data_IF_292606729333
#
_entry.id   IF_292606729333
#
_cell.length_a   1.000
_cell.length_b   1.000
_cell.length_c   1.000
_cell.angle_alpha   90.00
_cell.angle_beta   90.00
_cell.angle_gamma   90.00
#
_symmetry.space_group_name_H-M   'P 1'
#
loop_
_entity.id
_entity.type
_entity.pdbx_description
1 polymer ?
#
# COMPACT_ATOMS: atom_id res chain seq x y z
N UNK A 1 -18.46 5.92 2.52
CA UNK A 1 -17.16 6.24 2.55
C UNK A 1 -17.08 5.63 1.50
N UNK A 2 -15.30 6.40 0.88
CA UNK A 2 -14.80 5.80 -0.92
C UNK A 2 -13.30 5.31 -0.36
N UNK A 3 -13.35 4.49 -1.34
CA UNK A 3 -12.21 3.03 -1.26
C UNK A 3 -11.98 3.57 -2.83
N UNK A 4 -10.48 3.28 -3.01
CA UNK A 4 -9.52 2.64 -4.31
C UNK A 4 -9.93 1.42 -4.27
N UNK A 5 -10.10 0.52 -5.60
CA UNK A 5 -9.81 -0.96 -5.56
C UNK A 5 -9.03 -0.94 -6.86
N UNK A 6 -8.26 -1.84 -6.57
CA UNK A 6 -7.11 -2.72 -7.28
C UNK A 6 -6.75 -4.35 -7.16
N UNK A 7 -6.58 -5.18 -8.01
CA UNK A 7 -6.54 -6.23 -7.99
C UNK A 7 -5.12 -6.82 -8.28
N UNK A 8 -4.40 -7.94 -7.18
CA UNK A 8 -3.43 -8.27 -7.48
C UNK A 8 -3.88 -10.11 -7.58
N UNK A 9 -3.13 -10.97 -8.14
CA UNK A 9 -3.55 -11.94 -8.28
C UNK A 9 -5.10 -13.15 -8.41
N UNK A 10 -6.09 -12.45 -9.03
CA UNK A 10 -7.14 -12.40 -9.02
C UNK A 10 -8.20 -12.07 -8.06
N UNK A 11 -7.55 -11.30 -6.74
CA UNK A 11 -7.82 -11.39 -4.99
C UNK A 11 -8.24 -9.67 -5.43
N UNK A 12 -9.33 -9.23 -5.20
CA UNK A 12 -9.52 -7.56 -5.21
C UNK A 12 -9.30 -6.94 -3.38
N UNK A 13 -8.40 -5.89 -3.74
CA UNK A 13 -8.65 -5.12 -2.79
C UNK A 13 -8.79 -3.88 -2.10
N UNK A 14 -9.14 -3.31 -1.46
CA UNK A 14 -9.56 -1.58 -1.13
C UNK A 14 -8.77 -0.48 0.02
N UNK A 15 -8.13 0.18 -0.45
CA UNK A 15 -7.74 1.42 0.06
C UNK A 15 -8.76 2.78 0.05
N UNK A 16 -8.61 2.90 2.05
CA UNK A 16 -9.29 3.84 1.73
C UNK A 16 -8.88 5.41 1.27
N UNK A 17 -9.94 5.94 0.29
CA UNK A 17 -9.37 7.05 -0.52
C UNK A 17 -9.18 8.58 -0.30
N UNK A 18 -9.56 8.27 1.70
CA UNK A 18 -9.15 9.55 2.39
C UNK A 18 -7.68 9.36 3.04
N UNK A 19 -6.93 8.38 2.75
CA UNK A 19 -5.66 8.17 2.94
C UNK A 19 -4.81 8.38 1.61
N UNK A 20 -4.75 8.67 0.85
CA UNK A 20 -4.35 9.09 -0.52
C UNK A 20 -4.02 10.54 -0.91
N UNK A 21 -3.21 10.78 -1.14
CA UNK A 21 -2.94 12.01 -1.47
C UNK A 21 -2.96 12.08 -2.94
N UNK A 22 -2.00 11.35 -3.71
CA UNK A 22 -2.49 11.32 -4.96
C UNK A 22 -2.43 10.03 -6.01
N UNK A 23 -2.46 9.28 -6.74
CA UNK A 23 -2.28 8.54 -7.29
C UNK A 23 -1.69 9.20 -9.25
N UNK A 24 -0.45 8.37 -9.01
CA UNK A 24 0.86 8.40 -10.33
C UNK A 24 0.87 7.37 -10.96
N UNK A 25 0.84 7.12 -12.15
CA UNK A 25 1.42 6.63 -13.06
C UNK A 25 3.02 5.63 -12.98
N UNK A 26 3.13 4.51 -13.15
CA UNK A 26 4.14 4.18 -12.54
C UNK A 26 5.51 5.11 -13.06
N UNK A 27 6.37 5.43 -12.29
CA UNK A 27 7.60 6.13 -12.72
C UNK A 27 8.74 5.59 -12.35
N UNK A 28 10.04 5.96 -12.34
CA UNK A 28 11.06 5.56 -11.94
C UNK A 28 11.60 5.59 -10.93
N UNK A 29 12.00 5.00 -9.64
CA UNK A 29 12.38 4.75 -8.75
C UNK A 29 13.78 5.15 -8.83
N UNK A 30 13.97 6.13 -7.44
CA UNK A 30 15.43 5.67 -7.12
C UNK A 30 15.92 4.30 -6.19
N UNK A 31 17.20 3.98 -6.80
CA UNK A 31 17.47 2.50 -6.31
C UNK A 31 17.81 2.67 -4.97
N UNK A 32 17.86 1.47 -3.92
CA UNK A 32 18.31 1.98 -2.22
C UNK A 32 19.09 0.38 -2.43
N UNK A 33 20.19 0.79 -1.30
CA UNK A 33 21.15 -0.49 -1.66
C UNK A 33 20.63 -1.32 -0.66
N UNK A 34 20.70 -2.96 -0.89
CA UNK A 34 19.88 -3.84 -0.08
C UNK A 34 18.23 -3.54 0.73
N UNK A 35 17.65 -3.41 0.06
CA UNK A 35 16.32 -3.10 0.82
C UNK A 35 15.69 -4.55 1.35
N UNK A 36 15.16 -4.50 2.30
CA UNK A 36 14.37 -5.30 2.54
C UNK A 36 12.87 -6.08 1.48
N UNK A 37 13.05 -7.40 1.60
CA UNK A 37 11.61 -7.66 0.87
C UNK A 37 10.62 -6.82 0.77
N UNK A 38 10.05 -6.41 -0.67
CA UNK A 38 8.72 -5.12 -0.27
C UNK A 38 8.97 -3.76 -0.95
N UNK A 39 10.22 -3.55 -0.14
CA UNK A 39 11.01 -2.15 -0.58
C UNK A 39 10.92 -2.13 -2.08
N UNK A 40 10.66 -1.28 -3.00
CA UNK A 40 10.92 -1.19 -4.61
C UNK A 40 11.58 -0.26 -4.71
N UNK A 41 11.81 0.82 -3.79
CA UNK A 41 12.78 2.03 -3.62
C UNK A 41 12.47 3.55 -3.58
N UNK A 42 12.63 4.37 -4.02
CA UNK A 42 12.61 5.75 -3.43
C UNK A 42 11.94 6.86 -4.99
N UNK A 43 10.61 7.15 -4.41
CA UNK A 43 10.18 8.60 -4.91
C UNK A 43 9.90 9.80 -4.68
N UNK A 44 11.44 10.69 -5.87
CA UNK A 44 11.12 12.23 -5.00
C UNK A 44 9.85 12.72 -5.30
N UNK A 45 9.23 13.05 -4.47
CA UNK A 45 7.76 13.65 -4.48
C UNK A 45 7.62 15.28 -4.08
N UNK A 46 7.64 16.25 -4.86
CA UNK A 46 7.75 17.47 -4.64
C UNK A 46 9.27 17.37 -3.96
N UNK A 47 10.24 16.93 -4.53
CA UNK A 47 11.41 17.49 -3.53
C UNK A 47 11.39 16.55 -1.86
N UNK A 48 9.97 15.88 -1.73
CA UNK A 48 10.76 14.91 -0.48
C UNK A 48 10.76 13.68 -1.43
N UNK A 49 11.72 12.66 -0.17
CA UNK A 49 11.92 11.73 -0.82
C UNK A 49 10.91 11.00 -0.07
N UNK A 50 10.21 9.98 -0.79
CA UNK A 50 8.81 9.00 -0.03
C UNK A 50 9.91 7.62 -0.60
N UNK A 51 9.22 6.68 0.31
CA UNK A 51 9.94 5.41 0.38
C UNK A 51 8.40 4.70 -0.56
N UNK A 52 8.77 3.65 -1.05
CA UNK A 52 7.77 2.87 -2.48
C UNK A 52 8.08 1.25 -1.77
N UNK A 53 6.67 1.07 -1.76
CA UNK A 53 6.24 -0.77 -1.15
C UNK A 53 5.80 -0.81 -2.59
N UNK A 54 6.42 -2.13 -3.18
CA UNK A 54 5.30 -2.95 -4.29
C UNK A 54 4.20 -3.66 -3.09
N UNK A 55 3.44 -3.68 -3.70
CA UNK A 55 2.14 -4.66 -2.80
C UNK A 55 2.19 -6.14 -3.60
N UNK A 56 2.67 -6.50 -5.02
CA UNK A 56 2.73 -7.29 -5.70
C UNK A 56 3.76 -8.21 -4.92
N UNK A 57 4.92 -7.40 -4.82
CA UNK A 57 5.83 -8.33 -4.48
C UNK A 57 5.68 -8.71 -2.87
N UNK A 58 5.08 -7.95 -1.87
CA UNK A 58 4.34 -8.39 -0.65
C UNK A 58 3.55 -9.66 -0.68
N UNK A 59 2.77 -9.34 -1.65
CA UNK A 59 1.34 -10.64 -1.27
C UNK A 59 1.64 -11.84 -2.51
N UNK A 60 2.37 -11.08 -3.25
CA UNK A 60 2.41 -12.37 -4.40
C UNK A 60 3.81 -13.07 -4.73
N UNK A 61 5.11 -12.59 -3.93
CA UNK A 61 6.06 -12.68 -4.32
C UNK A 61 6.79 -12.47 -5.49
N UNK A 62 6.24 -11.71 -5.86
CA UNK A 62 6.81 -11.35 -7.01
C UNK A 62 6.93 -9.58 -7.51
N UNK A 63 7.64 -9.14 -8.06
CA UNK A 63 7.69 -7.71 -8.37
C UNK A 63 5.99 -7.07 -9.71
N UNK A 64 5.52 -5.93 -9.48
CA UNK A 64 4.41 -5.65 -10.37
C UNK A 64 4.88 -5.12 -11.62
N UNK A 65 4.21 -5.78 -12.60
CA UNK A 65 4.44 -5.50 -13.89
C UNK A 65 4.33 -4.17 -14.27
N UNK A 66 5.00 -3.59 -15.42
CA UNK A 66 4.68 -2.46 -15.74
C UNK A 66 3.65 -1.76 -16.45
N UNK A 67 2.77 -2.34 -16.52
CA UNK A 67 1.15 -1.65 -17.03
C UNK A 67 0.86 -0.64 -16.94
N UNK A 68 0.08 0.30 -17.55
CA UNK A 68 -1.10 1.21 -17.59
C UNK A 68 -1.87 1.39 -16.19
N UNK A 69 -2.23 0.15 -16.12
CA UNK A 69 -3.09 0.20 -15.17
C UNK A 69 -2.03 -0.39 -13.50
N UNK A 70 -0.84 -0.39 -13.87
CA UNK A 70 -0.21 -0.36 -12.22
C UNK A 70 0.33 1.01 -12.02
N UNK A 71 -0.11 1.66 -10.90
CA UNK A 71 -0.35 2.69 -10.17
C UNK A 71 0.83 2.84 -9.16
N UNK A 72 1.12 3.98 -8.96
CA UNK A 72 2.25 4.20 -8.14
C UNK A 72 1.05 5.18 -7.12
N UNK A 73 0.33 4.73 -5.85
CA UNK A 73 -0.34 5.69 -4.94
C UNK A 73 -0.02 6.08 -4.23
N UNK A 74 0.45 7.41 -3.74
CA UNK A 74 0.91 8.07 -2.76
C UNK A 74 -0.07 8.28 -1.54
N UNK A 75 0.26 7.57 -0.42
CA UNK A 75 -0.64 7.66 0.91
C UNK A 75 -0.08 8.21 2.11
N UNK A 76 -1.19 8.41 3.01
CA UNK A 76 -0.68 9.27 3.82
C UNK A 76 -0.51 8.06 5.11
N UNK A 77 0.34 7.63 5.97
CA UNK A 77 0.90 6.57 7.17
C UNK A 77 0.79 7.50 8.25
N UNK A 78 -0.07 7.01 9.22
CA UNK A 78 0.31 7.41 11.04
C UNK A 78 1.01 6.39 11.80
N UNK A 79 2.08 7.33 12.35
CA UNK A 79 3.01 6.64 13.07
C UNK A 79 2.72 7.47 14.61
N UNK A 80 3.65 7.28 15.49
CA UNK A 80 3.91 7.97 16.44
C UNK A 80 4.77 9.10 16.75
N UNK A 81 5.19 9.48 15.60
CA UNK A 81 5.75 10.66 15.45
C UNK A 81 5.14 11.36 14.35
N UNK A 82 3.86 11.49 14.03
CA UNK A 82 3.10 12.37 12.99
C UNK A 82 2.40 11.12 11.67
N UNK A 83 2.24 12.01 10.77
CA UNK A 83 2.22 11.14 9.51
C UNK A 83 3.34 11.44 8.60
N UNK A 84 3.32 10.28 7.61
CA UNK A 84 4.62 10.40 6.80
C UNK A 84 3.89 10.17 5.31
N UNK A 85 4.75 10.24 4.61
CA UNK A 85 4.45 9.74 2.93
C UNK A 85 4.71 8.33 2.71
N UNK A 86 4.03 7.52 1.91
CA UNK A 86 4.40 6.34 1.71
C UNK A 86 3.91 5.99 -0.07
N UNK A 87 4.65 5.69 -0.44
CA UNK A 87 4.67 5.37 -2.04
C UNK A 87 4.35 3.71 -2.22
N UNK A 88 2.96 3.25 -2.75
CA UNK A 88 2.39 2.20 -3.04
C UNK A 88 2.37 1.91 -4.60
N UNK A 89 3.13 0.23 -4.84
CA UNK A 89 2.75 0.40 -6.18
C UNK A 89 1.48 -1.16 -6.09
N UNK A 90 0.53 -0.56 -6.86
CA UNK A 90 -0.60 -1.79 -6.98
C UNK A 90 -0.68 -1.93 -8.10
N UNK A 91 -1.49 -2.85 -8.59
CA UNK A 91 -1.90 -3.68 -9.86
C UNK A 91 -3.46 -3.14 -10.49
N UNK A 92 -3.87 -2.83 -11.28
CA UNK A 92 -5.28 -2.92 -11.81
C UNK A 92 -5.71 -1.75 -10.80
N UNK A 93 -5.79 -0.80 -11.28
CA UNK A 93 -5.93 -0.02 -9.97
C UNK A 93 -6.93 1.01 -11.09
N UNK A 94 -8.35 0.26 -11.18
CA UNK A 94 -9.09 1.15 -12.41
C UNK A 94 -10.40 1.43 -11.61
N UNK A 95 -10.56 1.17 -9.94
CA UNK A 95 -12.07 1.74 -10.32
C UNK A 95 -12.13 2.49 -8.41
N UNK A 96 -13.37 2.90 -8.84
CA UNK A 96 -13.33 3.24 -6.68
C UNK A 96 -14.60 2.49 -6.09
N UNK A 97 -14.85 2.52 -5.04
CA UNK A 97 -15.95 1.65 -4.58
C UNK A 97 -16.64 2.28 -3.17
N UNK A 98 -18.11 3.11 -2.68
CA UNK A 98 -18.34 3.09 -2.00
C UNK A 98 -19.13 2.35 -1.33
N UNK A 99 -18.85 2.29 0.14
CA UNK A 99 -19.46 1.52 0.69
C UNK A 99 -19.53 2.29 2.39
N UNK A 100 -20.56 1.42 3.54
CA UNK A 100 -20.16 1.98 5.09
C UNK A 100 -18.47 1.17 5.12
N UNK A 101 -17.64 1.59 6.09
CA UNK A 101 -16.92 0.95 6.84
C UNK A 101 -17.21 -0.09 8.05
N UNK A 102 -18.70 -0.21 8.34
CA UNK A 102 -19.38 -1.39 8.84
C UNK A 102 -19.43 -2.26 7.73
N UNK A 103 -19.41 -2.12 6.48
CA UNK A 103 -19.69 -3.30 5.99
C UNK A 103 -18.72 -4.09 5.53
N UNK A 104 -17.29 -3.87 6.05
CA UNK A 104 -16.18 -4.66 6.85
C UNK A 104 -16.31 -5.58 7.96
N UNK A 105 -16.08 -6.81 7.40
CA UNK A 105 -16.24 -7.65 8.70
C UNK A 105 -14.69 -8.42 8.96
N UNK A 106 -14.67 -9.16 9.84
CA UNK A 106 -13.66 -10.07 9.95
C UNK A 106 -13.81 -11.07 9.52
N UNK A 107 -12.55 -11.54 8.54
CA UNK A 107 -12.45 -12.71 8.03
C UNK A 107 -12.26 -13.96 8.88
N UNK A 108 -12.21 -13.90 9.77
CA UNK A 108 -12.31 -14.99 10.83
C UNK A 108 -10.91 -15.76 10.66
N UNK A 109 -9.50 -15.07 10.23
CA UNK A 109 -8.36 -15.85 9.74
C UNK A 109 -7.41 -14.75 10.06
N UNK A 110 -6.70 -14.35 10.99
CA UNK A 110 -5.47 -13.46 10.87
C UNK A 110 -3.96 -14.48 10.51
N UNK A 111 -3.68 -13.33 9.21
CA UNK A 111 -2.23 -13.67 8.79
C UNK A 111 -0.83 -12.92 9.63
N UNK A 112 -0.08 -13.77 10.42
CA UNK A 112 0.93 -12.73 11.08
C UNK A 112 1.35 -12.42 10.04
N UNK A 113 1.78 -13.07 8.66
CA UNK A 113 2.78 -12.10 7.34
C UNK A 113 2.11 -11.37 6.63
N UNK A 114 0.83 -10.89 6.96
CA UNK A 114 0.70 -9.83 6.03
C UNK A 114 -0.48 -8.82 7.30
N UNK A 115 -0.05 -8.81 8.33
CA UNK A 115 -0.55 -8.15 9.04
C UNK A 115 -1.54 -6.69 8.50
N UNK A 116 -1.54 -5.98 7.77
CA UNK A 116 -2.20 -5.14 6.73
C UNK A 116 -3.40 -5.33 6.63
N UNK A 117 -3.34 -6.92 5.83
CA UNK A 117 -4.64 -7.68 5.44
C UNK A 117 -5.69 -7.43 6.08
N UNK A 118 -6.74 -6.67 6.71
CA UNK A 118 -7.64 -6.62 7.58
C UNK A 118 -9.25 -7.26 7.15
N UNK A 119 -10.05 -6.27 7.59
CA UNK A 119 -11.46 -6.84 7.32
C UNK A 119 -11.81 -6.71 6.13
N UNK A 120 -13.06 -7.77 5.52
CA UNK A 120 -13.50 -8.14 4.19
C UNK A 120 -14.68 -7.11 3.63
N UNK A 121 -14.93 -7.28 2.55
CA UNK A 121 -16.45 -6.89 2.20
C UNK A 121 -16.97 -8.12 1.49
N UNK A 122 -17.86 -8.62 1.37
CA UNK A 122 -18.48 -9.26 0.63
C UNK A 122 -20.02 -8.63 0.02
N UNK A 123 -19.55 -8.72 -1.45
CA UNK A 123 -20.66 -7.30 -2.37
C UNK A 123 -20.94 -8.41 -3.57
N UNK A 124 -21.58 -8.07 -4.61
CA UNK A 124 -22.05 -8.79 -5.39
C UNK A 124 -20.91 -9.23 -6.29
N UNK A 125 -19.84 -7.95 -6.34
CA UNK A 125 -19.06 -8.95 -7.74
C UNK A 125 -17.88 -9.27 -6.34
N UNK A 126 -18.33 -10.28 -5.68
CA UNK A 126 -17.23 -10.95 -4.58
C UNK A 126 -16.83 -10.25 -3.52
N UNK A 127 -15.53 -10.99 -2.79
CA UNK A 127 -14.82 -10.19 -2.31
C UNK A 127 -13.98 -9.30 -2.00
N UNK A 128 -13.94 -8.34 -1.12
CA UNK A 128 -12.21 -7.18 -1.35
C UNK A 128 -12.15 -7.40 0.03
N UNK A 129 -10.91 -7.11 0.06
CA UNK A 129 -10.00 -7.21 1.06
C UNK A 129 -9.57 -5.96 1.21
N UNK A 130 -9.97 -5.23 2.56
CA UNK A 130 -9.45 -3.67 3.36
C UNK A 130 -7.65 -4.20 3.49
N UNK A 131 -7.35 -3.37 2.90
CA UNK A 131 -5.88 -3.13 3.29
C UNK A 131 -5.73 -1.95 3.98
N UNK A 132 -4.99 -2.40 5.17
CA UNK A 132 -4.71 -1.27 6.38
C UNK A 132 -3.43 -0.68 6.17
N UNK A 133 -3.38 0.51 5.77
CA UNK A 133 -2.37 2.01 5.03
C UNK A 133 -1.56 1.53 6.89
N UNK A 134 -1.91 2.09 7.40
CA UNK A 134 -0.86 2.21 8.91
C UNK A 134 -0.08 0.86 9.13
N UNK A 135 -0.76 -0.53 9.04
CA UNK A 135 0.02 -1.52 8.58
C UNK A 135 0.56 -2.17 7.89
N UNK A 136 1.05 -1.31 6.71
CA UNK A 136 1.40 -2.03 5.54
C UNK A 136 2.98 -2.29 5.90
N UNK A 137 3.44 -1.53 6.87
CA UNK A 137 5.42 -1.48 7.09
C UNK A 137 5.12 -2.65 8.36
N UNK A 138 6.28 -3.53 7.37
CA UNK A 138 6.84 -4.31 8.79
C UNK A 138 7.68 -3.63 9.37
N UNK A 139 8.04 -4.20 10.99
CA UNK A 139 9.35 -3.22 11.82
C UNK A 139 10.57 -3.51 11.15
N UNK A 140 10.67 -4.20 10.12
CA UNK A 140 12.36 -4.30 9.56
C UNK A 140 11.87 -3.13 8.59
N UNK A 141 11.13 -2.80 7.43
CA UNK A 141 10.87 -1.88 6.76
C UNK A 141 11.04 -0.79 7.39
N UNK A 142 10.11 -0.62 8.56
CA UNK A 142 9.73 0.64 9.03
C UNK A 142 11.42 1.34 10.04
N UNK A 143 12.06 0.07 9.84
CA UNK A 143 13.45 0.70 10.38
C UNK A 143 14.02 1.05 9.46
N UNK A 144 14.33 0.66 8.08
CA UNK A 144 15.24 1.23 7.42
C UNK A 144 14.25 2.10 6.51
N UNK A 145 13.46 2.56 6.60
CA UNK A 145 12.50 3.58 5.20
C UNK A 145 12.67 4.74 6.48
N UNK A 146 12.30 4.82 7.82
CA UNK A 146 12.19 5.78 8.33
C UNK A 146 12.84 6.08 9.77
N UNK A 147 14.48 5.95 9.20
CA UNK A 147 15.80 6.01 10.48
C UNK A 147 15.10 7.70 10.99
N UNK A 148 15.48 7.29 12.28
CA UNK A 148 15.41 8.84 12.81
C UNK A 148 16.30 9.67 11.97
N UNK A 149 16.88 10.79 12.35
CA UNK A 149 17.89 11.68 11.64
C UNK A 149 18.76 11.26 12.39
N UNK A 150 20.10 11.11 11.32
CA UNK A 150 21.19 10.90 11.86
C UNK A 150 21.41 12.30 13.34
N UNK A 151 21.83 11.86 14.10
CA UNK A 151 22.19 12.98 14.98
C UNK A 151 23.53 13.53 14.58
N UNK A 152 23.49 14.91 14.50
CA UNK A 152 24.29 15.12 13.54
C UNK A 152 25.86 15.44 14.04
#
# INVERSE_FOLDING_TARGET
>A
MLFITFRLGGERYALEAERIVEVLPLVDLQTVLRPPPGIAGTLNYHGEFVPVLDLSQMILGRPAPPRLSTRLIVARVNDDQGFRLLGIIAENVTETMRCDANDFVSPGIVSGEAPFLGTVHVGERGLVQRVDVDRLLTSRQRDFVFEPPAAA
#
